data_IF_576316774572
#
_entry.id   IF_576316774572
#
_cell.length_a   1.000
_cell.length_b   1.000
_cell.length_c   1.000
_cell.angle_alpha   90.00
_cell.angle_beta   90.00
_cell.angle_gamma   90.00
#
_symmetry.space_group_name_H-M   'P 1'
#
loop_
_entity.id
_entity.type
_entity.pdbx_description
1 polymer ?
#
# COMPACT_ATOMS: atom_id res chain seq x y z
N UNK A 1 -27.55 -7.11 -0.78
CA UNK A 1 -26.89 -7.66 -2.29
C UNK A 1 -26.93 -6.99 -3.17
N UNK A 2 -28.06 -7.24 -4.00
CA UNK A 2 -28.42 -7.07 -4.95
C UNK A 2 -29.15 -5.29 -5.26
N UNK A 3 -29.65 -4.65 -4.33
CA UNK A 3 -30.01 -3.92 -3.66
C UNK A 3 -29.27 -2.77 -3.99
N UNK A 4 -28.02 -2.87 -3.37
CA UNK A 4 -26.46 -2.52 -2.93
C UNK A 4 -26.04 -1.68 -4.11
N UNK A 5 -25.83 -3.19 -4.94
CA UNK A 5 -25.02 -3.07 -6.63
C UNK A 5 -25.87 -2.03 -7.06
N UNK A 6 -27.22 -2.05 -6.60
CA UNK A 6 -28.26 -1.08 -7.62
C UNK A 6 -27.82 0.03 -7.18
N UNK A 7 -28.02 0.40 -6.16
CA UNK A 7 -27.79 2.15 -5.09
C UNK A 7 -26.29 2.42 -5.47
N UNK A 8 -24.82 1.46 -5.58
CA UNK A 8 -23.68 1.87 -6.14
C UNK A 8 -23.78 2.43 -7.45
N UNK A 9 -24.49 1.74 -8.36
CA UNK A 9 -24.40 1.60 -9.67
C UNK A 9 -25.16 3.36 -9.91
N UNK A 10 -26.45 3.37 -9.17
CA UNK A 10 -27.19 4.64 -8.99
C UNK A 10 -26.23 6.00 -8.86
N UNK A 11 -25.25 5.78 -7.92
CA UNK A 11 -24.47 7.15 -7.79
C UNK A 11 -23.34 7.53 -8.48
N UNK A 12 -23.59 6.80 -9.68
CA UNK A 12 -22.37 6.53 -11.15
C UNK A 12 -20.76 6.21 -10.73
N UNK A 13 -21.09 5.33 -9.61
CA UNK A 13 -20.07 4.19 -9.37
C UNK A 13 -19.71 3.58 -10.54
N UNK A 14 -18.61 3.43 -11.29
CA UNK A 14 -18.27 2.15 -12.33
C UNK A 14 -17.74 0.98 -11.62
N UNK A 15 -18.87 0.14 -11.22
CA UNK A 15 -18.52 -1.13 -10.75
C UNK A 15 -17.70 -2.18 -12.04
N UNK A 16 -16.69 -2.72 -10.85
CA UNK A 16 -15.77 -3.45 -11.67
C UNK A 16 -16.09 -4.85 -11.11
N UNK A 17 -15.71 -6.22 -11.70
CA UNK A 17 -16.18 -7.43 -11.58
C UNK A 17 -15.70 -8.02 -10.06
N UNK A 18 -14.70 -7.17 -9.27
CA UNK A 18 -14.50 -7.64 -7.79
C UNK A 18 -15.16 -6.49 -6.90
N UNK A 19 -15.99 -5.74 -7.38
CA UNK A 19 -17.05 -4.48 -6.66
C UNK A 19 -18.47 -5.84 -6.55
N UNK A 20 -18.69 -6.59 -7.48
CA UNK A 20 -19.52 -7.45 -7.59
C UNK A 20 -19.42 -8.75 -6.79
N UNK A 21 -18.12 -9.54 -6.78
CA UNK A 21 -18.00 -10.48 -5.84
C UNK A 21 -17.84 -10.21 -4.58
N UNK A 22 -17.43 -8.62 -4.51
CA UNK A 22 -17.22 -8.42 -2.85
C UNK A 22 -18.94 -8.40 -2.06
N UNK A 23 -19.50 -7.92 -2.56
CA UNK A 23 -20.46 -7.76 -2.38
C UNK A 23 -21.61 -8.98 -2.11
N UNK A 24 -21.16 -10.08 -3.02
CA UNK A 24 -21.93 -11.05 -3.33
C UNK A 24 -21.30 -12.33 -2.03
N UNK A 25 -20.06 -12.14 -1.64
CA UNK A 25 -19.10 -13.01 -0.50
C UNK A 25 -20.03 -12.54 0.80
N UNK A 26 -20.19 -11.22 0.77
CA UNK A 26 -20.82 -10.56 2.09
C UNK A 26 -20.11 -10.62 3.44
N UNK A 27 -18.92 -10.53 3.00
CA UNK A 27 -17.68 -10.77 4.39
C UNK A 27 -16.78 -9.00 4.02
N UNK A 28 -17.09 -8.20 2.98
CA UNK A 28 -16.11 -7.18 2.85
C UNK A 28 -17.15 -5.91 2.87
N UNK A 29 -17.60 -5.52 4.14
CA UNK A 29 -18.13 -4.20 4.36
C UNK A 29 -17.03 -3.60 5.08
N UNK A 30 -16.50 -2.48 4.73
CA UNK A 30 -15.47 -1.38 5.11
C UNK A 30 -15.42 -1.46 6.42
N UNK A 31 -16.46 -1.54 7.55
CA UNK A 31 -15.99 -1.68 8.73
C UNK A 31 -16.26 -3.32 9.47
N UNK A 32 -16.46 -4.26 8.55
CA UNK A 32 -16.31 -5.98 9.09
C UNK A 32 -15.57 -6.39 8.33
N UNK A 33 -14.22 -5.67 8.85
CA UNK A 33 -12.77 -6.47 9.00
C UNK A 33 -12.68 -7.33 9.84
N UNK A 34 -13.44 -8.76 9.60
CA UNK A 34 -13.47 -9.64 10.99
C UNK A 34 -12.19 -10.10 11.28
N UNK A 35 -11.41 -9.80 12.02
CA UNK A 35 -10.72 -10.10 12.98
C UNK A 35 -9.75 -11.74 12.80
N UNK A 36 -11.09 -12.85 12.31
CA UNK A 36 -11.00 -14.28 11.94
C UNK A 36 -9.49 -14.08 11.05
N UNK A 37 -8.46 -14.19 11.90
CA UNK A 37 -7.31 -14.56 11.12
C UNK A 37 -6.66 -15.01 10.14
N UNK A 38 -7.66 -14.98 8.97
CA UNK A 38 -7.78 -14.67 7.64
C UNK A 38 -7.95 -14.05 6.66
N UNK A 39 -8.34 -12.74 7.10
CA UNK A 39 -8.79 -11.12 6.35
C UNK A 39 -7.77 -11.45 5.53
N UNK A 40 -8.42 -11.27 3.90
CA UNK A 40 -7.76 -10.99 2.75
C UNK A 40 -7.34 -9.40 2.61
N UNK A 41 -6.50 -9.22 2.86
CA UNK A 41 -6.01 -7.50 2.59
C UNK A 41 -5.90 -7.07 0.72
N UNK A 42 -5.69 -7.86 0.20
CA UNK A 42 -5.77 -7.25 -1.46
C UNK A 42 -5.05 -8.46 -1.87
N UNK A 43 -5.48 -9.06 -3.35
CA UNK A 43 -4.88 -9.62 -4.00
C UNK A 43 -3.69 -9.43 -5.08
N UNK A 44 -3.00 -10.48 -4.93
CA UNK A 44 -1.65 -10.09 -6.05
C UNK A 44 -2.54 -10.08 -8.04
N UNK A 45 -1.48 -9.08 -8.87
CA UNK A 45 -1.67 -9.45 -10.01
C UNK A 45 -2.09 -10.85 -10.33
N UNK A 46 -1.71 -12.10 -9.97
CA UNK A 46 -1.68 -13.18 -10.40
C UNK A 46 -2.90 -13.63 -9.31
N UNK A 47 -3.69 -13.24 -8.77
CA UNK A 47 -5.02 -13.16 -8.66
C UNK A 47 -4.85 -14.07 -7.02
N UNK A 48 -3.40 -14.53 -6.37
CA UNK A 48 -3.41 -14.99 -4.86
C UNK A 48 -3.50 -13.86 -4.18
N UNK A 49 -4.07 -14.36 -2.73
CA UNK A 49 -4.84 -13.39 -1.58
C UNK A 49 -3.85 -13.49 -0.92
N UNK A 50 -3.54 -11.53 -0.65
CA UNK A 50 -1.98 -11.58 0.37
C UNK A 50 -2.99 -11.28 2.12
N UNK A 51 -2.34 -11.90 2.83
CA UNK A 51 -3.24 -11.76 4.32
C UNK A 51 -2.06 -12.05 5.18
N UNK A 52 -2.72 -11.66 6.46
CA UNK A 52 -1.48 -11.24 7.22
C UNK A 52 -1.13 -13.04 7.86
N UNK A 53 0.11 -13.27 7.57
CA UNK A 53 0.47 -15.16 7.98
C UNK A 53 0.62 -15.21 9.43
N UNK A 54 0.72 -14.15 10.00
CA UNK A 54 0.97 -14.61 11.75
C UNK A 54 0.30 -13.63 12.87
N UNK A 55 0.55 -13.57 13.61
CA UNK A 55 -0.72 -13.08 14.70
C UNK A 55 0.31 -11.38 14.84
N UNK A 56 1.54 -11.61 14.84
CA UNK A 56 1.87 -9.68 14.50
C UNK A 56 1.54 -8.55 13.27
N UNK A 57 1.53 -9.77 12.41
CA UNK A 57 0.75 -8.96 11.26
C UNK A 57 -0.73 -8.67 11.41
N UNK A 58 -1.24 -9.44 12.04
CA UNK A 58 -2.73 -9.90 12.01
C UNK A 58 -2.76 -8.17 13.11
N UNK A 59 -1.98 -8.31 14.03
CA UNK A 59 -1.72 -7.11 15.10
C UNK A 59 -1.44 -5.36 13.88
N UNK A 60 -1.29 -5.51 13.40
CA UNK A 60 -0.27 -4.53 12.69
C UNK A 60 -1.16 -4.13 11.38
N UNK A 61 -2.34 -5.44 11.07
CA UNK A 61 -3.88 -4.68 10.35
C UNK A 61 -4.20 -4.16 11.00
N UNK A 62 -4.67 -4.41 12.45
CA UNK A 62 -5.84 -3.91 13.39
C UNK A 62 -5.52 -2.92 13.58
N UNK A 63 -4.26 -2.02 14.23
CA UNK A 63 -3.63 -1.05 14.41
C UNK A 63 -3.89 -0.04 13.53
N UNK A 64 -3.54 -0.71 11.96
CA UNK A 64 -3.71 0.39 10.66
C UNK A 64 -5.29 0.79 10.60
N UNK A 65 -6.09 0.01 11.13
CA UNK A 65 -7.91 0.32 11.20
C UNK A 65 -8.18 1.30 12.50
N UNK A 66 -7.48 1.10 13.36
CA UNK A 66 -7.97 1.59 14.48
C UNK A 66 -7.49 2.99 15.14
N UNK A 67 -5.88 3.48 14.08
CA UNK A 67 -4.74 4.44 14.47
C UNK A 67 -4.62 5.26 13.19
N UNK A 68 -4.55 6.41 13.28
CA UNK A 68 -3.58 7.92 12.03
C UNK A 68 -2.44 7.10 12.16
N UNK A 69 -1.64 7.02 12.67
CA UNK A 69 -0.41 6.41 12.89
C UNK A 69 0.00 5.44 13.48
N UNK A 70 0.90 4.02 13.09
CA UNK A 70 1.41 2.82 13.49
C UNK A 70 2.71 2.72 13.30
N UNK A 71 3.37 2.33 14.07
CA UNK A 71 5.11 1.91 14.11
C UNK A 71 4.75 0.80 13.99
N UNK A 72 5.26 0.13 13.12
CA UNK A 72 5.96 -1.56 13.05
C UNK A 72 6.76 -1.75 13.13
N UNK A 73 7.50 -2.32 14.18
CA UNK A 73 8.84 -2.67 14.87
C UNK A 73 9.29 -4.05 14.64
N UNK A 74 10.33 -4.64 14.22
CA UNK A 74 10.52 -5.62 14.04
C UNK A 74 11.69 -6.34 13.29
N UNK A 75 11.82 -7.21 13.07
CA UNK A 75 13.36 -7.86 12.31
C UNK A 75 13.13 -7.60 11.00
N UNK A 76 14.24 -8.19 10.54
CA UNK A 76 14.34 -7.64 8.64
C UNK A 76 13.46 -9.01 7.96
N UNK A 77 13.21 -8.93 6.97
CA UNK A 77 12.18 -10.35 6.72
C UNK A 77 10.94 -10.55 7.15
N UNK A 78 10.61 -9.63 8.26
CA UNK A 78 9.27 -10.28 8.76
C UNK A 78 7.54 -9.69 7.71
N UNK A 79 8.25 -8.97 7.04
CA UNK A 79 7.19 -8.54 5.97
C UNK A 79 6.43 -7.28 6.31
N UNK A 80 7.20 -6.42 7.60
CA UNK A 80 6.26 -4.98 7.82
C UNK A 80 5.89 -4.15 6.56
N UNK A 81 7.19 -3.87 5.55
CA UNK A 81 6.79 -3.18 4.48
C UNK A 81 5.93 -3.70 3.86
N UNK A 82 5.85 -4.95 3.56
CA UNK A 82 4.97 -5.66 2.22
C UNK A 82 3.60 -5.44 2.82
N UNK A 83 3.17 -5.77 4.11
CA UNK A 83 1.76 -5.24 4.58
C UNK A 83 1.66 -4.11 4.76
N UNK A 84 2.59 -3.14 4.68
CA UNK A 84 1.90 -1.87 5.36
C UNK A 84 1.47 -1.29 3.74
N UNK A 85 2.36 -1.75 2.45
CA UNK A 85 1.95 -1.68 1.07
C UNK A 85 0.91 -1.91 0.42
N UNK A 86 0.81 -3.52 1.35
CA UNK A 86 -0.80 -4.10 1.07
C UNK A 86 -2.03 -3.07 1.51
N UNK A 87 -1.86 -2.90 2.45
CA UNK A 87 -2.80 -1.76 3.18
C UNK A 87 -3.00 -0.76 2.77
N UNK A 88 -2.02 0.33 2.27
CA UNK A 88 -2.62 1.37 1.21
C UNK A 88 -2.77 1.58 -0.14
N UNK A 89 -2.25 0.02 -1.01
CA UNK A 89 -3.02 -0.38 -2.25
C UNK A 89 -4.39 -0.46 -1.95
N UNK A 90 -5.01 -1.73 -1.23
CA UNK A 90 -6.22 -1.66 -0.50
C UNK A 90 -7.25 -0.45 -0.94
N UNK A 91 -6.43 0.64 0.40
CA UNK A 91 -7.48 1.86 0.74
C UNK A 91 -6.86 2.87 -0.76
N UNK A 92 -6.71 2.53 -1.64
CA UNK A 92 -6.10 3.32 -2.69
C UNK A 92 -7.58 2.24 -3.32
N UNK A 93 -7.44 0.96 -3.83
CA UNK A 93 -8.29 0.78 -4.62
C UNK A 93 -9.87 0.93 -3.86
N UNK A 94 -9.98 0.58 -2.36
CA UNK A 94 -11.47 1.10 -1.91
C UNK A 94 -11.61 2.66 -2.09
N UNK A 95 -10.72 3.75 -2.65
CA UNK A 95 -10.83 5.00 -2.62
C UNK A 95 -10.95 5.76 -1.28
N UNK A 96 -10.57 4.67 0.11
CA UNK A 96 -10.10 5.61 1.05
C UNK A 96 -9.73 6.78 1.00
N UNK A 97 -8.35 6.35 0.08
CA UNK A 97 -7.07 7.40 -0.27
C UNK A 97 -7.18 7.87 -1.43
N UNK A 98 -6.71 9.34 -2.17
CA UNK A 98 -6.08 9.44 -3.37
C UNK A 98 -4.86 9.03 -3.70
N UNK A 99 -3.74 8.88 -2.74
CA UNK A 99 -2.62 8.98 -2.55
C UNK A 99 -1.63 7.65 -1.81
N UNK A 100 -0.71 7.27 -2.77
CA UNK A 100 -0.21 6.48 -1.78
C UNK A 100 1.53 7.03 -1.92
N UNK A 101 2.12 7.13 -0.28
CA UNK A 101 3.38 8.05 -0.76
C UNK A 101 4.15 7.33 -0.29
N UNK A 102 5.29 6.61 -0.57
CA UNK A 102 6.62 5.73 0.02
C UNK A 102 8.13 6.32 -0.04
N UNK A 103 7.98 6.14 1.29
CA UNK A 103 9.52 7.20 1.24
C UNK A 103 10.61 6.24 2.06
N UNK A 104 11.47 6.43 2.14
CA UNK A 104 12.96 5.43 2.72
C UNK A 104 13.88 6.65 3.24
N UNK A 105 14.71 7.13 4.27
CA UNK A 105 15.72 7.83 4.27
C UNK A 105 16.61 7.35 3.31
N UNK A 106 17.24 8.10 2.45
CA UNK A 106 18.53 8.24 1.37
C UNK A 106 19.94 7.72 2.00
N UNK A 107 20.07 7.04 3.03
CA UNK A 107 21.41 6.96 3.93
C UNK A 107 20.74 5.50 4.84
N UNK A 108 21.23 4.27 4.79
CA UNK A 108 21.42 3.57 6.28
C UNK A 108 22.50 4.57 7.23
N UNK A 109 21.97 4.34 8.81
CA UNK A 109 22.94 4.50 9.53
C UNK A 109 24.43 4.54 9.15
N UNK A 110 25.04 4.96 8.54
CA UNK A 110 26.73 4.97 8.61
C UNK A 110 27.14 4.91 7.28
N UNK A 111 26.01 4.80 6.13
CA UNK A 111 26.55 4.92 4.61
C UNK A 111 26.78 6.19 4.55
N UNK A 112 28.23 6.38 3.14
CA UNK A 112 28.11 7.00 2.71
C UNK A 112 27.67 7.50 0.95
N UNK A 113 26.71 7.97 0.86
CA UNK A 113 26.09 8.18 -1.03
C UNK A 113 27.44 8.46 -1.67
N UNK A 114 28.63 9.00 -0.95
CA UNK A 114 29.62 9.33 -2.59
C UNK A 114 30.35 8.25 -2.91
N UNK A 115 30.15 7.22 -2.42
CA UNK A 115 30.95 6.00 -3.34
C UNK A 115 30.44 5.41 -4.04
N UNK A 116 29.25 5.44 -4.59
CA UNK A 116 28.12 4.91 -5.73
C UNK A 116 28.65 5.64 -6.61
N UNK A 117 28.70 5.43 -8.21
CA UNK A 117 29.21 5.58 -9.31
C UNK A 117 27.79 6.23 -9.83
N UNK A 118 27.87 7.57 -10.82
CA UNK A 118 26.49 7.81 -11.04
C UNK A 118 25.81 8.88 -10.50
N UNK A 119 24.67 9.56 -11.32
CA UNK A 119 23.82 10.74 -10.49
C UNK A 119 23.35 10.33 -9.48
N UNK A 120 22.30 11.35 -8.76
CA UNK A 120 22.20 10.93 -7.11
C UNK A 120 20.78 10.08 -7.51
N UNK A 121 19.97 10.17 -8.23
CA UNK A 121 18.83 9.65 -8.84
C UNK A 121 19.58 7.59 -9.08
N UNK A 122 20.33 7.44 -9.43
CA UNK A 122 20.54 6.36 -9.90
C UNK A 122 21.33 5.38 -8.57
N UNK A 123 22.00 6.29 -7.98
CA UNK A 123 22.21 5.77 -6.12
C UNK A 123 21.15 5.56 -5.59
N UNK A 124 19.85 6.34 -5.55
CA UNK A 124 18.89 5.82 -4.50
C UNK A 124 17.91 5.00 -5.03
N UNK A 125 17.91 4.45 -6.61
CA UNK A 125 17.11 3.57 -7.33
C UNK A 125 17.28 2.42 -6.31
N UNK A 126 18.30 1.93 -6.29
CA UNK A 126 18.50 0.24 -5.52
C UNK A 126 18.02 0.02 -4.12
N UNK A 127 17.44 1.02 -3.24
CA UNK A 127 17.13 1.74 -2.24
C UNK A 127 15.83 1.67 -2.27
N UNK A 128 15.27 2.20 -3.26
CA UNK A 128 13.49 2.14 -3.53
C UNK A 128 13.45 0.82 -4.25
N UNK A 129 14.28 -0.07 -5.07
CA UNK A 129 13.62 -0.97 -6.08
C UNK A 129 13.11 -2.25 -4.92
N UNK A 130 12.96 -2.45 -3.90
CA UNK A 130 11.84 -3.36 -2.52
C UNK A 130 10.63 -2.71 -2.76
N UNK A 131 10.23 -1.45 -2.94
CA UNK A 131 8.93 -1.09 -2.90
C UNK A 131 8.40 -1.16 -3.89
N UNK A 132 9.45 -0.67 -4.81
CA UNK A 132 8.68 -1.12 -6.38
C UNK A 132 8.24 -2.78 -6.48
N UNK A 133 8.71 -3.52 -6.26
CA UNK A 133 8.90 -4.93 -6.05
C UNK A 133 7.45 -5.36 -5.69
N UNK A 134 7.27 -4.87 -4.40
CA UNK A 134 5.97 -5.11 -3.58
C UNK A 134 5.16 -4.26 -3.95
N UNK A 135 5.25 -3.17 -4.68
CA UNK A 135 3.97 -2.46 -5.69
C UNK A 135 3.64 -3.53 -7.00
N UNK A 136 4.47 -4.34 -7.34
CA UNK A 136 4.78 -4.66 -8.96
C UNK A 136 3.93 -6.16 -8.65
N UNK A 137 4.03 -6.52 -7.18
CA UNK A 137 3.36 -7.70 -7.04
C UNK A 137 1.66 -7.56 -7.12
N UNK A 138 1.16 -6.26 -6.43
CA UNK A 138 -0.36 -5.75 -6.54
C UNK A 138 -0.88 -5.42 -7.19
N UNK A 139 -0.33 -4.81 -8.14
CA UNK A 139 -0.60 -3.47 -9.15
C UNK A 139 0.15 -3.93 -10.65
N UNK A 140 -0.74 -4.34 -11.05
CA UNK A 140 -0.39 -4.21 -12.56
C UNK A 140 0.43 -3.75 -13.25
N UNK A 141 1.42 -3.88 -13.83
CA UNK A 141 2.93 -3.33 -14.42
C UNK A 141 2.61 -1.97 -15.16
N UNK A 142 1.51 -2.10 -16.26
CA UNK A 142 1.28 -0.60 -16.98
C UNK A 142 0.21 0.22 -15.84
N UNK A 143 -0.31 -0.39 -15.30
CA UNK A 143 -1.37 0.12 -13.99
C UNK A 143 -0.32 0.92 -12.99
N UNK A 144 0.62 0.42 -12.97
CA UNK A 144 1.54 0.98 -11.87
C UNK A 144 2.20 2.52 -12.40
N UNK A 145 2.64 1.69 -13.35
CA UNK A 145 3.38 3.02 -14.14
C UNK A 145 2.41 4.51 -14.68
N UNK A 146 1.37 4.12 -14.61
CA UNK A 146 0.25 5.28 -14.75
C UNK A 146 -0.07 6.25 -13.50
N UNK A 147 0.04 5.18 -12.47
CA UNK A 147 -0.17 5.59 -11.25
C UNK A 147 1.02 6.41 -10.41
N UNK A 148 2.38 5.95 -11.26
CA UNK A 148 3.36 7.03 -10.73
C UNK A 148 3.53 8.27 -11.84
N UNK A 149 3.22 8.10 -13.41
CA UNK A 149 2.81 9.08 -14.01
C UNK A 149 2.01 10.23 -13.35
N UNK A 150 0.92 9.78 -12.94
CA UNK A 150 -0.39 10.65 -12.97
C UNK A 150 -0.13 11.36 -11.55
N UNK A 151 0.83 10.69 -10.17
CA UNK A 151 1.63 11.19 -9.00
C UNK A 151 0.80 10.21 -7.62
N UNK A 152 -0.18 9.65 -8.41
CA UNK A 152 -1.07 8.67 -7.48
C UNK A 152 -0.48 8.00 -6.42
N UNK A 153 0.75 7.57 -6.87
CA UNK A 153 1.92 6.94 -6.66
C UNK A 153 3.12 7.11 -6.57
N UNK A 154 3.55 7.64 -5.30
CA UNK A 154 5.32 8.06 -5.60
C UNK A 154 6.09 7.49 -4.53
N UNK A 155 7.38 7.62 -5.29
CA UNK A 155 8.44 6.60 -4.31
C UNK A 155 9.91 7.57 -4.54
N UNK A 156 9.84 8.15 -3.43
CA UNK A 156 10.75 9.67 -3.44
C UNK A 156 11.85 9.10 -1.55
N UNK A 157 12.87 9.93 -1.52
CA UNK A 157 13.58 9.52 -0.74
C UNK A 157 12.95 10.71 0.24
N UNK A 158 13.14 10.52 1.77
CA UNK A 158 12.48 11.16 2.75
C UNK A 158 12.94 12.68 2.61
N UNK A 159 14.28 13.09 2.50
CA UNK A 159 14.41 13.94 1.91
C UNK A 159 14.03 15.27 1.14
N UNK A 160 13.65 14.66 -0.18
CA UNK A 160 12.19 15.26 -1.01
C UNK A 160 11.09 15.90 -0.55
N UNK A 161 10.66 14.71 0.57
CA UNK A 161 9.16 14.95 1.16
C UNK A 161 9.11 16.46 2.15
N UNK A 162 10.01 17.43 2.30
CA UNK A 162 10.24 18.77 3.39
C UNK A 162 9.28 19.97 2.33
N UNK A 163 8.77 20.27 3.38
CA UNK A 163 7.34 21.25 2.65
C UNK A 163 6.33 20.59 1.60
N UNK A 164 6.04 19.33 1.73
CA UNK A 164 5.35 18.45 0.96
C UNK A 164 3.96 18.80 1.70
N UNK A 165 2.83 18.91 1.50
CA UNK A 165 1.64 18.47 1.70
C UNK A 165 0.88 17.52 1.11
N UNK A 166 0.27 16.56 2.05
CA UNK A 166 0.02 15.48 1.75
C UNK A 166 -1.47 14.79 2.45
N UNK A 167 -2.18 15.24 1.50
CA UNK A 167 -3.61 15.37 1.43
C UNK A 167 -4.25 14.21 0.99
N UNK A 168 -4.83 13.57 1.96
CA UNK A 168 -5.87 12.49 1.41
C UNK A 168 -4.70 11.18 1.12
N UNK A 169 -3.73 10.87 1.66
CA UNK A 169 -2.66 10.04 1.23
C UNK A 169 -2.45 9.32 2.43
N UNK A 170 -1.90 7.64 2.29
CA UNK A 170 -1.23 6.49 2.95
C UNK A 170 -0.15 7.27 2.63
N UNK A 171 1.17 7.19 3.71
CA UNK A 171 2.35 7.85 3.95
C UNK A 171 3.14 6.66 4.51
N UNK A 172 4.23 6.12 3.71
CA UNK A 172 4.66 4.53 4.37
C UNK A 172 5.94 5.03 4.48
N UNK A 173 6.73 5.43 5.73
CA UNK A 173 8.32 5.73 6.12
C UNK A 173 8.83 4.36 6.13
N UNK A 174 9.58 3.86 5.34
CA UNK A 174 10.37 2.67 5.39
C UNK A 174 11.64 2.79 6.23
N UNK A 175 12.24 2.08 7.08
CA UNK A 175 13.28 2.07 7.32
C UNK A 175 13.70 3.06 8.22
N UNK A 176 12.53 3.52 9.39
CA UNK A 176 12.79 5.05 9.81
C UNK A 176 13.36 4.73 11.11
#
# INVERSE_FOLDING_TARGET
>A
KFAELVDRRMHKMNLTAFDVEDIFDGENSPNNFRLNGEAIIVHSTEGKPIKARNKTQQEMVKAYFENDLVFAVGPAGTGKTYIAIALAVRALKNREIKRIILTRPAVEAGERLGFLPGDLKDKLDPYLQPLYDALGDMIPPKRLQEFIEEGTIQIAPLAYMRGRTLDRACVILDEA
#
